data_IF_143979897258
#
_entry.id   IF_143979897258
#
_cell.length_a   1.000
_cell.length_b   1.000
_cell.length_c   1.000
_cell.angle_alpha   90.00
_cell.angle_beta   90.00
_cell.angle_gamma   90.00
#
_symmetry.space_group_name_H-M   'P 1'
#
loop_
_entity.id
_entity.type
_entity.pdbx_description
1 polymer ?
#
# COMPACT_ATOMS: atom_id res chain seq x y z
N UNK A 1 14.62 -9.63 1.19
CA UNK A 1 13.84 -9.92 0.00
C UNK A 1 13.56 -8.37 -0.85
N UNK A 2 13.49 -8.57 -2.14
CA UNK A 2 13.44 -7.52 -3.31
C UNK A 2 12.06 -7.54 -3.86
N UNK A 3 10.80 -6.76 -3.66
CA UNK A 3 9.66 -6.70 -4.75
C UNK A 3 10.32 -5.90 -6.11
N UNK A 4 8.70 -5.22 -6.29
CA UNK A 4 8.54 -4.83 -7.47
C UNK A 4 9.93 -3.77 -8.25
N UNK A 5 10.07 -3.22 -7.31
CA UNK A 5 11.59 -2.21 -7.91
C UNK A 5 12.47 -3.23 -8.71
N UNK A 6 13.17 -4.42 -8.25
CA UNK A 6 14.14 -5.19 -8.43
C UNK A 6 13.36 -6.38 -9.54
N UNK A 7 11.85 -6.34 -9.34
CA UNK A 7 11.48 -7.68 -10.28
C UNK A 7 10.76 -7.14 -11.51
N UNK A 8 11.14 -5.94 -11.97
CA UNK A 8 10.31 -4.88 -13.02
C UNK A 8 11.51 -4.82 -13.79
N UNK A 9 13.14 -4.15 -12.82
CA UNK A 9 14.25 -3.63 -13.72
C UNK A 9 14.40 -4.64 -14.53
N UNK A 10 15.14 -3.76 -15.95
CA UNK A 10 15.83 -3.98 -16.91
C UNK A 10 17.19 -4.92 -16.66
N UNK A 11 18.06 -4.15 -15.57
CA UNK A 11 18.85 -4.79 -15.04
C UNK A 11 19.18 -5.72 -13.63
N UNK A 12 18.06 -6.28 -13.61
CA UNK A 12 17.62 -7.37 -12.02
C UNK A 12 18.33 -7.85 -12.18
N UNK A 13 19.25 -8.87 -13.46
CA UNK A 13 20.10 -10.15 -12.88
C UNK A 13 21.81 -9.35 -12.25
N UNK A 14 22.13 -8.68 -12.99
CA UNK A 14 23.20 -7.40 -12.62
C UNK A 14 22.79 -7.15 -10.95
N UNK A 15 22.29 -6.46 -10.68
CA UNK A 15 21.85 -6.54 -9.17
C UNK A 15 21.95 -7.27 -8.25
N UNK A 16 21.09 -8.52 -8.53
CA UNK A 16 21.08 -9.91 -8.12
C UNK A 16 22.86 -10.29 -7.84
N UNK A 17 23.09 -10.36 -8.82
CA UNK A 17 24.77 -10.97 -8.69
C UNK A 17 25.79 -10.08 -8.02
N UNK A 18 25.43 -8.76 -7.82
CA UNK A 18 26.33 -7.79 -6.93
C UNK A 18 26.07 -8.00 -5.27
N UNK A 19 24.68 -8.44 -5.43
CA UNK A 19 24.04 -8.85 -3.89
C UNK A 19 24.91 -10.00 -3.55
N UNK A 20 24.55 -10.79 -4.10
CA UNK A 20 24.89 -12.38 -3.96
C UNK A 20 27.09 -12.35 -3.48
N UNK A 21 27.44 -11.70 -4.34
CA UNK A 21 29.01 -11.25 -4.04
C UNK A 21 29.66 -10.72 -2.44
N UNK A 22 28.64 -9.95 -2.08
CA UNK A 22 28.51 -10.06 -0.83
C UNK A 22 28.10 -10.84 0.13
N UNK A 23 27.35 -11.94 -0.22
CA UNK A 23 27.55 -12.97 1.01
C UNK A 23 25.98 -12.87 1.04
N UNK A 24 25.05 -11.86 0.67
CA UNK A 24 23.33 -11.75 1.38
C UNK A 24 22.60 -12.60 0.45
N UNK A 25 22.04 -13.48 1.47
CA UNK A 25 20.77 -13.85 0.82
C UNK A 25 19.51 -13.21 0.65
N UNK A 26 19.24 -13.35 -0.84
CA UNK A 26 18.87 -12.53 -1.50
C UNK A 26 17.79 -13.17 -2.13
N UNK A 27 16.53 -12.56 -2.36
CA UNK A 27 15.61 -13.58 -2.74
C UNK A 27 14.55 -12.37 -3.78
N UNK A 28 14.21 -11.89 -4.85
CA UNK A 28 13.22 -11.71 -5.41
C UNK A 28 11.52 -12.40 -5.29
N UNK A 29 10.52 -11.36 -4.96
CA UNK A 29 9.41 -12.11 -4.76
C UNK A 29 8.33 -12.03 -5.52
N UNK A 30 7.84 -12.80 -5.54
CA UNK A 30 6.30 -12.06 -7.05
C UNK A 30 5.36 -11.36 -5.80
N UNK A 31 4.43 -10.31 -6.62
CA UNK A 31 3.56 -9.43 -5.69
C UNK A 31 2.28 -10.22 -5.30
N UNK A 32 2.57 -11.22 -5.81
CA UNK A 32 1.44 -12.67 -5.11
C UNK A 32 1.97 -13.37 -3.53
N UNK A 33 3.08 -13.46 -3.68
CA UNK A 33 3.82 -13.80 -2.21
C UNK A 33 4.20 -12.81 -1.20
N UNK A 34 4.28 -11.40 -1.86
CA UNK A 34 4.36 -10.14 -1.08
C UNK A 34 3.02 -10.23 -0.33
N UNK A 35 1.82 -10.14 -0.94
CA UNK A 35 0.46 -9.81 -0.41
C UNK A 35 0.07 -10.66 -0.03
N UNK A 36 0.53 -12.24 0.14
CA UNK A 36 0.35 -13.22 1.90
C UNK A 36 0.69 -13.10 2.51
N UNK A 37 1.97 -13.07 2.24
CA UNK A 37 2.92 -12.08 3.42
C UNK A 37 2.10 -11.13 4.17
N UNK A 38 1.75 -10.14 3.95
CA UNK A 38 1.29 -9.03 4.02
C UNK A 38 0.30 -9.50 4.51
N UNK A 39 -0.76 -9.55 4.06
CA UNK A 39 -2.23 -10.50 4.61
C UNK A 39 -1.91 -11.21 6.25
N UNK A 40 -0.59 -12.05 5.90
CA UNK A 40 -0.60 -12.80 7.05
C UNK A 40 0.26 -11.73 8.64
N UNK A 41 0.66 -11.14 7.86
CA UNK A 41 1.13 -10.04 9.12
C UNK A 41 0.30 -9.26 9.41
N UNK A 42 -0.54 -8.61 8.43
CA UNK A 42 -1.86 -7.70 9.11
C UNK A 42 -2.83 -8.57 10.02
N UNK A 43 -3.15 -9.75 9.59
CA UNK A 43 -4.23 -10.29 10.31
C UNK A 43 -4.07 -11.47 11.11
N UNK A 44 -2.59 -12.05 11.67
CA UNK A 44 -2.38 -12.74 12.08
C UNK A 44 -2.39 -13.07 14.07
N UNK A 45 -2.50 -12.02 14.35
CA UNK A 45 -3.91 -11.63 15.57
C UNK A 45 -5.43 -11.51 15.41
N UNK A 46 -5.85 -11.49 14.55
CA UNK A 46 -7.43 -11.45 14.16
C UNK A 46 -7.95 -12.75 15.06
N UNK A 47 -8.82 -12.99 15.15
CA UNK A 47 -9.76 -14.03 15.73
C UNK A 47 -10.99 -13.71 14.79
N UNK A 48 -12.16 -14.87 14.78
CA UNK A 48 -13.61 -15.02 14.30
C UNK A 48 -13.22 -15.10 12.28
N UNK A 49 -14.50 -14.85 12.30
CA UNK A 49 -15.03 -15.11 11.23
C UNK A 49 -15.01 -14.01 9.76
N UNK A 50 -14.46 -12.42 10.28
CA UNK A 50 -14.92 -11.80 9.64
C UNK A 50 -13.87 -11.50 8.63
N UNK A 51 -14.02 -11.29 7.03
CA UNK A 51 -13.43 -11.14 5.90
C UNK A 51 -12.61 -9.82 5.97
N UNK A 52 -11.18 -9.41 5.34
CA UNK A 52 -10.19 -8.69 5.32
C UNK A 52 -9.95 -8.83 3.68
N UNK A 53 -9.80 -6.99 3.45
CA UNK A 53 -9.04 -6.92 2.13
C UNK A 53 -8.07 -6.51 2.48
N UNK A 54 -6.85 -6.86 3.02
CA UNK A 54 -5.21 -5.79 2.85
C UNK A 54 -5.16 -5.31 1.60
N UNK A 55 -4.15 -3.77 1.70
CA UNK A 55 -4.05 -3.36 0.96
C UNK A 55 -2.54 -2.56 1.53
N UNK A 56 -1.86 -2.85 0.45
CA UNK A 56 -0.04 -2.82 0.29
C UNK A 56 0.03 -1.97 -0.99
N UNK A 57 0.15 -0.75 -0.42
CA UNK A 57 0.62 0.50 -1.44
C UNK A 57 2.26 0.68 -1.51
N UNK A 58 2.95 0.02 -2.64
CA UNK A 58 3.76 0.44 -2.41
C UNK A 58 4.45 1.50 -3.48
N UNK A 59 5.59 1.04 -3.82
CA UNK A 59 6.12 2.18 -5.50
C UNK A 59 6.01 2.05 -6.42
N UNK A 60 6.44 0.53 -6.81
CA UNK A 60 5.92 0.01 -7.93
C UNK A 60 4.67 -0.56 -8.22
N UNK A 61 4.08 -1.07 -7.42
CA UNK A 61 2.76 -1.88 -7.63
C UNK A 61 2.14 -1.74 -6.64
N UNK A 62 0.53 -2.21 -6.27
CA UNK A 62 -0.21 -2.78 -4.95
C UNK A 62 -1.09 -3.85 -5.42
N UNK A 63 -0.53 -4.30 -4.13
CA UNK A 63 -1.12 -5.83 -3.51
C UNK A 63 -2.55 -5.81 -2.67
N UNK A 64 -3.26 -6.65 -3.13
CA UNK A 64 -4.49 -6.65 -2.89
C UNK A 64 -5.11 -8.42 -2.66
N UNK A 65 -5.29 -8.29 -1.02
CA UNK A 65 -5.01 -9.60 -0.54
C UNK A 65 -6.83 -10.11 0.31
N UNK A 66 -7.27 -10.59 -0.04
CA UNK A 66 -8.75 -11.23 0.42
C UNK A 66 -9.02 -12.41 0.76
N UNK A 67 -9.32 -12.55 2.10
CA UNK A 67 -10.23 -13.52 2.84
C UNK A 67 -9.83 -13.61 4.66
N UNK A 68 -9.91 -14.66 5.22
CA UNK A 68 -10.13 -15.17 6.36
C UNK A 68 -9.49 -14.81 7.26
N UNK A 69 -9.29 -14.36 8.50
CA UNK A 69 -7.52 -14.47 9.17
C UNK A 69 -6.79 -15.94 9.41
N UNK A 70 -5.46 -16.60 9.43
CA UNK A 70 -4.88 -17.61 9.52
C UNK A 70 -4.92 -18.20 8.21
N UNK A 71 -5.93 -18.01 7.07
CA UNK A 71 -5.93 -18.54 5.51
C UNK A 71 -5.10 -18.05 4.71
N UNK A 72 -4.98 -18.62 3.60
CA UNK A 72 -4.08 -18.30 2.22
C UNK A 72 -5.31 -17.71 1.74
N UNK A 73 -4.77 -16.21 1.53
CA UNK A 73 -5.89 -15.33 0.88
C UNK A 73 -5.94 -15.51 -0.88
N UNK A 74 -7.17 -14.99 -1.25
CA UNK A 74 -7.04 -14.41 -2.78
C UNK A 74 -6.20 -13.43 -3.23
N UNK A 75 -5.29 -13.36 -3.76
CA UNK A 75 -4.22 -11.92 -3.52
C UNK A 75 -3.86 -11.70 -5.79
N UNK A 76 -4.01 -10.30 -5.67
CA UNK A 76 -4.03 -9.71 -7.10
C UNK A 76 -2.85 -8.97 -6.84
N UNK A 77 -1.60 -8.49 -7.62
CA UNK A 77 -1.02 -7.27 -7.56
C UNK A 77 -1.32 -6.95 -9.07
N UNK A 78 -1.70 -5.28 -8.58
CA UNK A 78 -1.61 -4.53 -10.07
C UNK A 78 -0.50 -3.50 -10.04
N UNK A 79 0.13 -3.43 -11.07
CA UNK A 79 1.33 -2.39 -11.16
C UNK A 79 0.89 -0.95 -11.27
N UNK A 80 0.58 -0.29 -9.78
CA UNK A 80 -0.01 0.40 -9.73
C UNK A 80 0.86 1.44 -8.61
N UNK A 81 1.54 2.37 -8.08
CA UNK A 81 2.15 2.45 -7.14
C UNK A 81 2.34 3.80 -6.98
N UNK A 82 3.31 4.36 -5.82
CA UNK A 82 3.57 5.80 -5.78
C UNK A 82 4.82 6.57 -6.60
N UNK A 83 5.54 5.83 -6.87
CA UNK A 83 6.99 6.22 -8.43
C UNK A 83 6.05 5.90 -9.50
N UNK A 84 5.87 5.11 -10.01
CA UNK A 84 4.83 4.95 -11.25
C UNK A 84 4.19 5.97 -11.26
N UNK A 85 2.90 6.70 -10.74
CA UNK A 85 2.48 7.79 -11.01
C UNK A 85 3.11 9.18 -10.33
N UNK A 86 4.33 9.16 -10.14
CA UNK A 86 4.89 9.97 -9.92
C UNK A 86 5.68 10.63 -11.50
N UNK A 87 5.77 9.59 -11.96
CA UNK A 87 6.30 9.46 -13.62
C UNK A 87 5.24 9.80 -14.46
N UNK A 88 3.73 8.96 -14.20
CA UNK A 88 2.61 9.51 -14.77
C UNK A 88 2.14 10.71 -14.92
N UNK A 89 2.35 11.26 -13.90
CA UNK A 89 1.77 13.12 -14.07
C UNK A 89 2.81 13.93 -14.56
N UNK A 90 3.76 13.22 -15.23
CA UNK A 90 4.64 14.65 -16.30
C UNK A 90 4.17 14.45 -17.26
N UNK A 91 3.05 13.19 -17.64
CA UNK A 91 2.34 13.49 -18.85
C UNK A 91 0.84 13.32 -18.78
N UNK A 92 0.11 13.56 -17.51
CA UNK A 92 -0.94 12.95 -17.24
C UNK A 92 -1.40 13.75 -16.43
N UNK A 93 -2.81 14.53 -15.91
CA UNK A 93 -3.61 15.69 -15.21
C UNK A 93 -3.89 14.23 -13.92
N UNK A 94 -4.37 14.44 -12.61
CA UNK A 94 -5.03 13.72 -12.16
C UNK A 94 -6.52 13.56 -12.03
N UNK A 95 -7.05 13.93 -12.79
CA UNK A 95 -8.55 13.53 -13.85
C UNK A 95 -7.85 12.45 -14.59
N UNK A 96 -6.80 12.49 -15.09
CA UNK A 96 -6.70 11.36 -16.34
C UNK A 96 -5.93 10.40 -15.51
N UNK A 97 -5.33 10.66 -14.26
CA UNK A 97 -4.88 9.41 -13.12
C UNK A 97 -6.20 8.66 -12.22
N UNK A 98 -7.05 9.61 -12.11
CA UNK A 98 -8.36 8.65 -11.61
C UNK A 98 -8.99 7.58 -12.54
N UNK A 99 -9.03 7.80 -13.83
CA UNK A 99 -9.63 6.62 -14.69
C UNK A 99 -8.39 5.73 -15.02
N UNK A 100 -7.46 6.12 -15.17
CA UNK A 100 -6.53 5.15 -15.45
C UNK A 100 -6.67 4.31 -13.90
N UNK A 101 -6.19 4.50 -13.20
CA UNK A 101 -6.66 4.11 -11.96
C UNK A 101 -7.91 3.39 -11.91
N UNK A 102 -8.89 3.61 -11.93
CA UNK A 102 -9.98 2.82 -11.98
C UNK A 102 -10.47 1.76 -13.00
N UNK A 103 -9.91 2.21 -14.84
CA UNK A 103 -10.22 0.95 -15.90
C UNK A 103 -8.64 -0.59 -15.08
N UNK A 104 -7.66 0.08 -13.86
CA UNK A 104 -6.71 -0.90 -13.68
C UNK A 104 -7.35 -1.40 -13.25
N UNK A 105 -7.65 -0.96 -11.89
CA UNK A 105 -8.55 -2.18 -11.14
C UNK A 105 -9.87 -2.70 -11.20
N UNK A 106 -10.18 -2.07 -12.07
CA UNK A 106 -11.64 -2.85 -12.83
C UNK A 106 -11.06 -3.92 -14.02
N UNK A 107 -10.33 -4.38 -14.28
CA UNK A 107 -9.39 -5.05 -15.09
C UNK A 107 -9.30 -6.53 -14.67
N UNK A 108 -9.10 -6.52 -13.25
CA UNK A 108 -8.79 -7.31 -12.47
C UNK A 108 -10.36 -8.14 -11.55
N UNK A 109 -10.31 -9.14 -12.17
CA UNK A 109 -11.79 -10.17 -11.81
C UNK A 109 -12.05 -10.52 -10.52
N UNK A 110 -10.67 -10.25 -9.49
CA UNK A 110 -10.72 -10.11 -8.14
C UNK A 110 -11.32 -9.18 -7.67
N UNK A 111 -11.38 -7.64 -7.72
CA UNK A 111 -11.73 -6.75 -7.13
C UNK A 111 -13.09 -6.12 -7.71
N UNK A 112 -13.12 -6.73 -9.24
CA UNK A 112 -14.28 -6.83 -9.82
C UNK A 112 -15.55 -7.65 -8.60
N UNK A 113 -15.01 -8.85 -8.72
CA UNK A 113 -15.86 -10.11 -7.55
C UNK A 113 -15.80 -9.34 -6.33
N UNK A 114 -14.27 -8.97 -5.52
CA UNK A 114 -14.82 -8.09 -4.20
C UNK A 114 -15.80 -6.83 -3.92
N UNK A 115 -15.59 -5.95 -4.91
CA UNK A 115 -16.70 -4.86 -5.28
C UNK A 115 -17.89 -5.41 -4.92
N UNK A 116 -18.35 -6.14 -5.83
CA UNK A 116 -19.66 -6.49 -6.09
C UNK A 116 -20.39 -7.49 -4.97
N UNK A 117 -19.32 -8.27 -3.67
CA UNK A 117 -19.55 -8.66 -2.56
C UNK A 117 -20.72 -7.87 -1.94
N UNK A 118 -21.64 -8.87 -1.63
CA UNK A 118 -22.72 -8.28 -0.60
C UNK A 118 -23.07 -8.51 0.74
N UNK A 119 -21.87 -9.21 1.10
CA UNK A 119 -21.31 -9.67 2.33
C UNK A 119 -20.25 -8.52 2.99
N UNK A 120 -20.38 -8.27 4.62
CA UNK A 120 -19.26 -7.08 5.03
C UNK A 120 -17.73 -7.62 4.79
N UNK A 121 -16.84 -6.66 4.62
CA UNK A 121 -15.43 -6.93 4.75
C UNK A 121 -14.78 -5.79 5.42
N UNK A 122 -13.76 -5.61 6.15
CA UNK A 122 -13.30 -4.55 6.14
C UNK A 122 -12.14 -4.32 5.64
N UNK A 123 -11.48 -3.65 5.02
CA UNK A 123 -10.30 -2.95 4.37
C UNK A 123 -8.81 -2.52 5.59
N UNK A 124 -7.91 -2.88 5.48
CA UNK A 124 -6.58 -3.04 6.44
C UNK A 124 -5.96 -2.27 5.22
N UNK A 125 -5.28 -1.34 6.16
CA UNK A 125 -3.90 -0.58 4.98
C UNK A 125 -2.71 -1.02 5.59
N UNK A 126 -1.46 -1.08 4.87
CA UNK A 126 -0.25 -1.71 5.25
C UNK A 126 0.61 -0.67 4.67
N UNK A 127 1.87 -0.50 4.86
CA UNK A 127 2.88 0.13 4.89
C UNK A 127 2.71 1.77 4.50
N UNK A 128 3.51 2.45 4.85
CA UNK A 128 4.20 3.60 4.91
C UNK A 128 2.95 4.57 4.25
N UNK A 129 2.95 4.44 2.93
CA UNK A 129 2.15 5.15 2.00
C UNK A 129 0.78 5.10 3.19
N UNK A 130 0.16 4.18 3.46
CA UNK A 130 -1.38 4.37 4.28
C UNK A 130 -1.29 5.13 6.09
N UNK A 131 -0.44 4.16 6.37
CA UNK A 131 -0.14 4.45 7.76
C UNK A 131 0.78 5.66 7.78
N UNK A 132 1.16 6.62 7.09
CA UNK A 132 1.83 8.05 7.19
C UNK A 132 0.85 8.71 7.11
N UNK A 133 -0.77 8.33 6.83
CA UNK A 133 -1.75 9.77 6.33
C UNK A 133 -1.87 9.92 7.65
N UNK A 134 -2.24 8.88 9.25
CA UNK A 134 -2.40 9.11 10.25
C UNK A 134 -1.58 10.62 10.70
N UNK A 135 -0.59 10.36 10.26
CA UNK A 135 0.56 11.18 10.78
C UNK A 135 0.60 12.55 10.47
N UNK A 136 0.85 12.53 9.14
CA UNK A 136 -0.22 13.88 8.19
C UNK A 136 -1.09 14.62 8.37
N UNK A 137 -2.25 13.78 8.88
CA UNK A 137 -3.55 14.52 9.22
C UNK A 137 -3.25 14.83 10.69
N UNK A 138 -2.43 14.46 11.93
CA UNK A 138 -2.54 14.73 13.31
C UNK A 138 -1.34 15.97 13.47
N UNK A 139 -0.77 15.86 12.64
CA UNK A 139 0.83 16.55 12.29
C UNK A 139 1.57 16.42 13.60
N UNK A 140 2.24 15.22 13.87
CA UNK A 140 2.72 14.93 14.72
C UNK A 140 3.60 13.91 14.28
N UNK A 141 5.11 13.16 14.67
CA UNK A 141 6.02 12.59 14.66
C UNK A 141 5.07 11.38 14.70
N UNK A 142 5.89 10.41 13.78
CA UNK A 142 5.47 8.91 13.76
C UNK A 142 5.87 8.41 15.02
N UNK A 143 4.59 7.68 15.29
CA UNK A 143 4.79 6.68 16.34
C UNK A 143 3.59 5.22 15.92
N UNK A 144 4.60 4.42 15.81
CA UNK A 144 3.49 2.88 15.21
C UNK A 144 2.33 2.63 16.44
N UNK A 145 2.48 3.13 17.79
CA UNK A 145 1.11 2.70 18.78
C UNK A 145 0.26 3.65 17.93
N UNK A 146 0.16 4.52 17.64
CA UNK A 146 -0.92 5.76 17.46
C UNK A 146 -1.36 5.04 15.84
N UNK A 147 -1.00 4.70 14.98
CA UNK A 147 -1.11 4.47 13.59
C UNK A 147 -1.61 2.96 13.64
N UNK A 148 -0.95 1.92 14.24
CA UNK A 148 -1.70 0.61 14.41
C UNK A 148 -3.01 0.39 14.82
N UNK A 149 -3.97 -0.30 14.24
CA UNK A 149 -5.83 0.12 14.81
C UNK A 149 -5.94 1.36 14.39
N UNK A 150 -5.38 2.84 13.58
CA UNK A 150 -6.35 3.81 13.55
C UNK A 150 -7.30 3.41 12.13
N UNK A 151 -8.53 4.08 12.31
CA UNK A 151 -9.54 3.87 11.39
C UNK A 151 -9.63 5.14 10.64
N UNK A 152 -8.70 5.39 9.82
CA UNK A 152 -8.63 6.34 8.89
C UNK A 152 -9.82 6.69 7.88
N UNK A 153 -10.54 7.86 7.96
CA UNK A 153 -11.64 8.20 7.10
C UNK A 153 -11.34 8.53 5.47
N UNK A 154 -11.61 8.24 4.37
CA UNK A 154 -11.93 8.71 3.57
C UNK A 154 -11.97 10.19 3.77
N UNK A 155 -13.07 11.54 4.48
CA UNK A 155 -12.43 12.87 4.24
C UNK A 155 -10.92 12.73 5.38
N UNK A 156 -10.55 11.98 5.87
CA UNK A 156 -9.32 12.47 6.27
C UNK A 156 -8.29 12.57 5.36
N UNK A 157 -8.04 11.27 4.15
CA UNK A 157 -7.64 10.91 3.45
C UNK A 157 -7.65 12.27 1.71
N UNK A 158 -9.23 12.51 2.37
CA UNK A 158 -8.87 13.62 1.14
C UNK A 158 -8.66 14.71 1.73
N UNK A 159 -9.03 15.57 3.03
CA UNK A 159 -8.22 16.54 3.85
C UNK A 159 -6.70 16.23 3.25
N UNK A 160 -6.22 15.17 3.59
CA UNK A 160 -4.95 15.27 3.74
C UNK A 160 -3.88 15.51 1.74
N UNK A 161 -4.73 14.63 1.13
CA UNK A 161 -4.68 15.02 -0.51
C UNK A 161 -4.55 16.53 -1.22
N UNK A 162 -5.64 17.41 -0.49
CA UNK A 162 -6.37 18.66 -0.83
C UNK A 162 -4.79 19.40 -0.07
N UNK A 163 -4.78 19.24 1.25
CA UNK A 163 -3.26 20.05 2.11
C UNK A 163 -2.13 20.21 0.78
N UNK A 164 -1.73 18.63 1.04
CA UNK A 164 -0.45 18.21 0.56
C UNK A 164 -0.36 18.43 -1.12
N UNK A 165 -1.77 18.68 -1.95
CA UNK A 165 -1.38 19.10 -3.39
C UNK A 165 -1.28 20.46 -3.77
N UNK A 166 -1.60 21.10 -2.76
CA UNK A 166 -1.16 22.98 -2.72
C UNK A 166 -0.47 23.65 -1.75
N UNK A 167 0.53 21.83 -1.48
CA UNK A 167 1.95 22.73 -0.57
C UNK A 167 3.16 22.54 -1.87
N UNK A 168 4.20 23.20 -1.84
CA UNK A 168 5.27 22.83 -2.31
C UNK A 168 6.14 21.73 -1.30
N UNK A 169 6.94 21.46 -2.12
CA UNK A 169 8.00 20.15 -1.52
C UNK A 169 8.99 20.78 0.02
N UNK A 170 9.32 22.24 -0.48
CA UNK A 170 9.81 22.93 1.26
C UNK A 170 8.76 22.97 2.22
N UNK A 171 7.75 23.17 1.84
CA UNK A 171 6.54 23.08 3.15
C UNK A 171 6.51 21.68 3.05
N UNK A 172 5.93 20.31 2.60
CA UNK A 172 5.84 19.47 2.97
C UNK A 172 7.08 18.84 3.58
N UNK A 173 8.31 19.04 3.35
CA UNK A 173 9.35 18.97 4.63
C UNK A 173 9.55 19.32 5.58
N UNK A 174 8.62 20.45 6.03
CA UNK A 174 8.04 20.86 7.66
C UNK A 174 7.19 19.97 8.30
N UNK A 175 6.43 19.15 7.61
CA UNK A 175 5.44 18.23 8.23
C UNK A 175 5.99 17.26 9.23
N UNK A 176 5.86 17.07 10.35
CA UNK A 176 7.05 16.37 11.37
C UNK A 176 7.26 14.94 11.09
N UNK A 177 6.24 14.42 10.34
CA UNK A 177 6.67 12.83 10.00
C UNK A 177 6.85 12.48 8.88
N UNK A 178 7.41 13.93 7.90
CA UNK A 178 8.21 13.82 6.59
C UNK A 178 9.22 13.23 6.03
N UNK A 179 9.52 12.52 5.40
CA UNK A 179 11.06 11.95 4.99
C UNK A 179 11.02 12.97 3.63
N UNK A 180 12.31 13.30 3.15
CA UNK A 180 13.09 13.34 2.32
C UNK A 180 12.62 12.91 1.15
N UNK A 181 12.75 11.64 1.68
CA UNK A 181 12.86 10.06 0.35
C UNK A 181 11.05 10.02 -0.50
N UNK A 182 10.08 10.55 0.74
CA UNK A 182 8.72 10.44 0.63
C UNK A 182 7.89 12.05 0.19
N UNK A 183 8.59 12.82 -0.11
CA UNK A 183 7.97 14.34 -0.09
C UNK A 183 7.79 14.17 -1.60
N UNK A 184 8.28 13.43 -2.66
CA UNK A 184 7.68 13.46 -4.01
C UNK A 184 6.77 12.55 -4.23
N UNK A 185 6.55 11.16 -3.50
CA UNK A 185 5.29 10.08 -3.97
C UNK A 185 3.80 10.11 -2.80
N UNK A 186 4.60 11.07 -2.04
CA UNK A 186 3.25 11.63 -1.04
C UNK A 186 2.02 11.68 -1.49
N UNK A 187 1.84 12.67 -2.37
CA UNK A 187 0.85 13.51 -2.90
C UNK A 187 0.36 12.35 -3.79
N UNK A 188 0.95 11.55 -4.70
CA UNK A 188 0.14 10.31 -5.44
C UNK A 188 -0.25 9.40 -4.97
N UNK A 189 0.62 9.13 -3.93
CA UNK A 189 0.21 8.12 -3.06
C UNK A 189 -1.20 8.05 -2.36
N UNK A 190 -1.34 9.38 -1.52
CA UNK A 190 -2.50 9.83 -1.28
C UNK A 190 -3.63 9.54 -1.77
N UNK A 191 -3.00 10.35 -3.21
CA UNK A 191 -4.39 9.79 -4.44
C UNK A 191 -4.73 8.54 -4.86
N UNK A 192 -4.11 7.88 -4.91
CA UNK A 192 -4.18 6.30 -4.58
C UNK A 192 -4.90 5.98 -3.80
N UNK A 193 -4.70 6.19 -2.53
CA UNK A 193 -5.16 5.35 -1.42
C UNK A 193 -7.05 5.99 -1.57
N UNK A 194 -6.96 7.38 -1.79
CA UNK A 194 -8.38 7.57 -2.04
C UNK A 194 -9.16 7.37 -3.07
N UNK A 195 -8.74 7.33 -4.26
CA UNK A 195 -9.37 6.59 -5.38
C UNK A 195 -9.40 4.88 -4.92
N UNK A 196 -8.92 4.08 -4.43
CA UNK A 196 -8.99 2.83 -3.99
C UNK A 196 -10.00 2.93 -2.97
N UNK A 197 -10.30 3.49 -1.90
CA UNK A 197 -11.21 3.80 -1.10
C UNK A 197 -12.83 4.46 -1.98
N UNK A 198 -12.70 4.76 -2.37
CA UNK A 198 -13.64 5.33 -3.68
C UNK A 198 -13.95 4.15 -5.08
N UNK A 199 -13.10 3.59 -5.22
CA UNK A 199 -13.77 2.10 -6.06
C UNK A 199 -14.46 1.09 -4.78
N UNK A 200 -14.00 0.90 -4.07
CA UNK A 200 -14.72 -0.55 -2.98
C UNK A 200 -15.99 0.48 -2.40
N UNK A 201 -16.39 1.72 -2.51
CA UNK A 201 -17.35 2.35 -2.05
C UNK A 201 -16.82 2.34 -0.38
N UNK A 202 -15.74 2.64 0.49
CA UNK A 202 -15.79 2.01 1.57
C UNK A 202 -15.25 3.78 2.22
N UNK A 203 -15.74 3.87 3.53
CA UNK A 203 -15.84 5.25 3.93
C UNK A 203 -14.14 5.77 4.98
N UNK A 204 -13.81 4.18 5.17
CA UNK A 204 -12.63 4.29 5.97
C UNK A 204 -11.66 2.52 5.70
N UNK A 205 -10.71 3.11 6.00
CA UNK A 205 -9.38 2.11 6.26
C UNK A 205 -9.02 1.85 7.65
N UNK A 206 -8.31 1.00 8.49
CA UNK A 206 -7.98 0.43 9.57
C UNK A 206 -6.14 0.26 9.22
N UNK A 207 -5.64 1.02 9.58
CA UNK A 207 -4.41 1.03 9.35
C UNK A 207 -3.25 0.07 10.00
N UNK A 208 -2.29 -0.84 9.31
CA UNK A 208 -1.52 -1.62 10.47
C UNK A 208 -0.36 -1.31 9.72
N UNK A 209 0.82 -1.57 11.14
CA UNK A 209 2.25 -1.30 11.28
C UNK A 209 2.38 -2.72 11.04
N UNK A 210 2.09 -4.02 11.17
CA UNK A 210 2.08 -5.26 10.87
C UNK A 210 2.44 -5.28 8.95
N UNK A 211 3.12 -5.79 8.60
CA UNK A 211 2.98 -5.85 6.96
C UNK A 211 3.92 -7.38 6.56
N UNK A 212 4.42 -7.39 5.35
CA UNK A 212 5.27 -8.48 5.02
C UNK A 212 6.38 -8.85 5.41
N UNK A 213 6.97 -7.80 6.51
CA UNK A 213 7.98 -8.73 7.55
C UNK A 213 7.66 -9.21 8.75
N UNK A 214 6.20 -8.88 9.41
CA UNK A 214 5.82 -9.88 10.24
C UNK A 214 5.21 -10.90 9.74
N UNK A 215 4.67 -11.02 8.32
CA UNK A 215 4.17 -12.38 7.71
C UNK A 215 4.96 -12.91 6.95
N UNK A 216 6.70 -12.32 6.83
CA UNK A 216 7.11 -13.19 7.08
C UNK A 216 8.06 -13.88 7.50
N UNK A 217 8.14 -13.37 8.72
CA UNK A 217 8.75 -14.24 10.11
C UNK A 217 7.44 -15.02 10.55
N UNK A 218 6.36 -15.00 10.62
CA UNK A 218 5.23 -15.53 10.79
C UNK A 218 5.50 -17.21 10.23
N UNK A 219 6.25 -16.76 8.88
CA UNK A 219 5.56 -18.11 8.11
C UNK A 219 6.73 -18.95 7.77
N UNK A 220 8.02 -18.18 8.43
CA UNK A 220 9.31 -18.81 8.65
C UNK A 220 9.96 -19.95 9.84
N UNK A 221 8.88 -19.14 10.98
CA UNK A 221 9.53 -19.10 12.12
C UNK A 221 8.05 -20.00 12.90
N UNK A 222 6.75 -19.66 12.76
CA UNK A 222 5.60 -20.47 13.50
C UNK A 222 4.60 -21.29 12.44
#
# INVERSE_FOLDING_TARGET
YATSAVRDAENKEDFISEVERLGIDFHVITGETEGKAAFLGATYEMKGNDKFLVIDIGGGSTEFSYGLPNTIPEVVSINIGTIRFVEMLREMTYEQLEIHIHEMLSKSKLLEKIKQLNEEYELIGVAATITGQVFINKKINYNPKISHGYRLSIEEIKGNFNELYNMSESERLLIPSMHSKRVDVIVPGTFLLYQILTFFNKNEITCSEKDLLEGHFITTYL
#
